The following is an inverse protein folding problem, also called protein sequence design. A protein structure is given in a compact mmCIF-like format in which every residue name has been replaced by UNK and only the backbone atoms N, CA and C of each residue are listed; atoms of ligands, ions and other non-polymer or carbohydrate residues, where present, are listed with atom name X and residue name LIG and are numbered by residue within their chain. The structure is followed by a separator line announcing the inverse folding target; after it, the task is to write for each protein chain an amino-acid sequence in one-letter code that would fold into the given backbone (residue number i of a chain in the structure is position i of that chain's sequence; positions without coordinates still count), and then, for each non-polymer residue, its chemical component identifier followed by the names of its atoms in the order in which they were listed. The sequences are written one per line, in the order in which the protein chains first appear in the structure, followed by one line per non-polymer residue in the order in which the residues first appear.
data_IF_862144554796
#
_entry.id   IF_862144554796
#
_cell.length_a   1.000
_cell.length_b   1.000
_cell.length_c   1.000
_cell.angle_alpha   90.00
_cell.angle_beta   90.00
_cell.angle_gamma   90.00
#
_symmetry.space_group_name_H-M   'P 1'
#
loop_
_entity.id
_entity.type
_entity.pdbx_description
1 polymer ?
#
# COMPACT_ATOMS: atom_id res chain seq x y z
N UNK A 1 -19.23 31.34 -23.94
CA UNK A 1 -17.95 31.73 -23.38
C UNK A 1 -16.77 31.10 -23.56
N UNK A 2 -15.68 31.39 -24.12
CA UNK A 2 -14.32 30.82 -24.77
C UNK A 2 -13.44 30.37 -23.52
N UNK A 3 -13.31 29.51 -22.64
CA UNK A 3 -12.07 28.99 -22.23
C UNK A 3 -10.61 29.34 -23.30
N UNK A 4 -10.19 30.69 -22.07
CA UNK A 4 -9.21 31.20 -22.36
C UNK A 4 -7.58 29.47 -22.08
N UNK A 5 -7.72 28.98 -23.12
CA UNK A 5 -6.41 27.91 -23.28
C UNK A 5 -4.94 29.40 -22.62
N UNK A 6 -4.21 28.53 -21.42
CA UNK A 6 -3.44 29.64 -21.21
C UNK A 6 -2.34 28.84 -21.74
N UNK A 7 -1.60 29.54 -22.50
CA UNK A 7 -0.06 28.76 -23.39
C UNK A 7 0.46 29.17 -22.42
N UNK A 8 1.43 28.32 -21.85
CA UNK A 8 2.57 28.29 -21.44
C UNK A 8 3.51 28.10 -22.66
N UNK A 9 4.64 28.74 -22.90
CA UNK A 9 5.61 28.91 -23.65
C UNK A 9 6.29 27.44 -22.99
N UNK A 10 7.45 26.83 -24.05
CA UNK A 10 8.23 25.64 -23.55
C UNK A 10 8.12 24.57 -23.27
N UNK A 11 7.48 23.77 -23.46
CA UNK A 11 7.34 22.20 -23.40
C UNK A 11 7.34 21.91 -24.43
N UNK A 12 8.34 21.06 -24.97
CA UNK A 12 7.83 19.80 -26.03
C UNK A 12 7.07 19.15 -24.97
N UNK A 13 5.82 18.55 -24.92
CA UNK A 13 4.35 17.87 -24.77
C UNK A 13 5.29 16.43 -25.27
N UNK A 14 6.18 15.70 -24.76
CA UNK A 14 6.17 14.45 -24.60
C UNK A 14 5.03 13.96 -24.96
N UNK A 15 4.66 13.28 -26.29
CA UNK A 15 3.43 12.72 -26.50
C UNK A 15 3.04 11.49 -25.05
N UNK A 16 1.70 11.88 -24.64
CA UNK A 16 1.32 10.73 -23.49
C UNK A 16 1.00 9.50 -23.77
N UNK A 17 1.46 8.63 -24.00
CA UNK A 17 1.38 7.10 -23.75
C UNK A 17 0.21 6.41 -22.97
N UNK A 18 -0.59 6.29 -23.25
CA UNK A 18 -1.87 5.47 -22.55
C UNK A 18 -2.10 4.26 -22.64
N UNK A 19 -2.44 3.74 -21.17
CA UNK A 19 -2.46 2.13 -21.07
C UNK A 19 -4.05 2.10 -21.46
N UNK A 20 -4.15 1.51 -22.27
CA UNK A 20 -5.82 1.18 -22.97
C UNK A 20 -6.28 -0.01 -22.91
N UNK A 21 -6.94 -0.17 -23.26
CA UNK A 21 -8.05 -1.88 -23.23
C UNK A 21 -7.47 -3.32 -23.99
N UNK A 22 -6.68 -2.54 -24.97
CA UNK A 22 -5.64 -3.70 -25.98
C UNK A 22 -4.79 -4.57 -25.28
N UNK A 23 -4.26 -3.19 -24.31
CA UNK A 23 -2.67 -3.47 -23.78
C UNK A 23 -2.61 -4.38 -22.40
N UNK A 24 -3.99 -4.75 -21.92
CA UNK A 24 -4.47 -5.47 -20.86
C UNK A 24 -3.69 -7.11 -20.74
N UNK A 25 -4.07 -7.20 -21.76
CA UNK A 25 -3.61 -9.24 -21.30
C UNK A 25 -1.89 -8.73 -21.94
N UNK A 26 -1.20 -8.44 -22.77
CA UNK A 26 0.01 -8.46 -23.50
C UNK A 26 1.24 -7.72 -22.43
N UNK A 27 0.40 -6.85 -21.75
CA UNK A 27 1.92 -5.92 -21.18
C UNK A 27 1.53 -5.96 -19.38
N UNK A 28 3.03 -6.37 -19.19
CA UNK A 28 3.55 -6.56 -17.67
C UNK A 28 3.77 -5.44 -16.80
N UNK A 29 2.87 -5.49 -15.95
CA UNK A 29 2.60 -4.04 -15.28
C UNK A 29 3.70 -3.74 -14.10
N UNK A 30 4.57 -3.34 -13.75
CA UNK A 30 5.05 -3.23 -12.76
C UNK A 30 4.75 -2.53 -11.96
N UNK A 31 5.14 -3.02 -10.43
CA UNK A 31 4.52 -2.41 -9.42
C UNK A 31 5.88 -1.98 -8.44
N UNK A 32 5.72 -0.84 -7.56
CA UNK A 32 7.32 -0.88 -6.64
C UNK A 32 6.39 -1.95 -5.38
N UNK A 33 7.63 -2.09 -4.70
CA UNK A 33 8.14 -2.96 -3.61
C UNK A 33 7.54 -2.30 -2.51
N UNK A 34 5.64 -2.34 -2.45
CA UNK A 34 5.42 -1.97 -1.10
C UNK A 34 4.76 -3.28 -0.83
N UNK A 35 4.34 -3.64 0.41
CA UNK A 35 3.90 -4.31 1.18
C UNK A 35 3.82 -5.91 0.62
N UNK A 36 4.26 -6.21 0.72
CA UNK A 36 5.01 -7.61 -0.42
C UNK A 36 4.30 -8.82 0.10
N UNK A 37 3.60 -8.82 1.71
CA UNK A 37 2.44 -9.81 2.35
C UNK A 37 0.78 -8.76 1.61
N UNK A 38 0.59 -8.28 1.27
CA UNK A 38 -0.52 -8.02 0.62
C UNK A 38 -0.89 -8.29 -1.08
N UNK A 39 0.33 -7.97 -1.35
CA UNK A 39 0.52 -7.71 -2.77
C UNK A 39 0.68 -9.33 -3.57
N UNK A 40 1.28 -10.08 -2.96
CA UNK A 40 0.88 -11.98 -3.09
C UNK A 40 -0.60 -11.81 -3.50
N UNK A 41 -1.73 -11.27 -2.69
CA UNK A 41 -3.05 -11.99 -2.82
C UNK A 41 -3.49 -10.99 -3.99
N UNK A 42 -3.58 -9.60 -3.59
CA UNK A 42 -3.80 -8.24 -4.66
C UNK A 42 -2.97 -9.06 -6.09
N UNK A 43 -2.19 -8.91 -6.74
CA UNK A 43 -2.14 -9.61 -7.66
C UNK A 43 -2.68 -10.76 -8.46
N UNK A 44 -2.77 -11.74 -7.57
CA UNK A 44 -3.83 -13.45 -7.95
C UNK A 44 -4.85 -12.27 -8.33
N UNK A 45 -5.66 -11.74 -7.96
CA UNK A 45 -7.00 -11.17 -8.27
C UNK A 45 -6.69 -10.24 -9.52
N UNK A 46 -5.63 -9.39 -9.66
CA UNK A 46 -5.84 -8.44 -10.51
C UNK A 46 -5.87 -9.70 -11.99
N UNK A 47 -4.65 -10.35 -11.80
CA UNK A 47 -4.61 -11.73 -12.53
C UNK A 47 -5.73 -12.64 -13.09
N UNK A 48 -6.89 -12.25 -12.77
CA UNK A 48 -8.12 -12.96 -13.00
C UNK A 48 -8.79 -11.95 -13.74
N UNK A 49 -8.68 -10.88 -14.07
CA UNK A 49 -9.14 -9.40 -14.81
C UNK A 49 -8.64 -9.23 -15.52
N UNK A 50 -7.22 -9.67 -16.11
CA UNK A 50 -6.82 -9.72 -17.75
C UNK A 50 -5.38 -8.86 -17.38
N UNK A 51 -4.90 -8.86 -15.76
CA UNK A 51 -3.75 -7.55 -15.49
C UNK A 51 -2.36 -8.41 -15.25
N UNK A 52 -1.26 -8.45 -15.72
CA UNK A 52 -0.81 -9.28 -15.55
C UNK A 52 0.81 -8.25 -14.36
N UNK A 53 0.37 -8.32 -13.38
CA UNK A 53 1.21 -7.49 -12.45
C UNK A 53 2.46 -8.08 -11.95
N UNK A 54 3.50 -7.59 -11.50
CA UNK A 54 4.90 -7.97 -11.18
C UNK A 54 5.44 -6.80 -9.96
N UNK A 55 5.89 -7.27 -8.75
CA UNK A 55 5.88 -6.37 -7.66
C UNK A 55 7.21 -6.55 -8.25
N UNK A 56 7.87 -5.35 -7.93
CA UNK A 56 9.41 -5.22 -8.24
C UNK A 56 10.06 -5.70 -7.17
N UNK A 57 11.37 -6.36 -6.86
CA UNK A 57 12.27 -6.65 -5.65
C UNK A 57 13.46 -6.12 -5.35
N UNK A 58 13.97 -5.18 -6.95
CA UNK A 58 15.30 -5.08 -7.05
C UNK A 58 14.91 -3.90 -5.76
N UNK A 59 16.83 -4.27 -4.86
CA UNK A 59 16.80 -3.66 -3.38
C UNK A 59 18.37 -2.81 -3.53
N UNK A 60 19.39 -3.26 -4.80
CA UNK A 60 20.58 -3.31 -4.81
C UNK A 60 20.93 -1.05 -4.42
N UNK A 61 21.99 -1.27 -4.44
CA UNK A 61 22.53 0.25 -4.41
C UNK A 61 22.22 1.05 -5.63
N UNK A 62 21.93 0.48 -7.28
CA UNK A 62 21.83 0.83 -8.21
C UNK A 62 20.78 1.51 -8.27
N UNK A 63 19.49 0.97 -7.52
CA UNK A 63 17.87 1.84 -7.35
C UNK A 63 17.97 3.28 -6.76
N UNK A 64 19.10 3.52 -5.82
CA UNK A 64 19.14 4.63 -5.10
C UNK A 64 20.12 5.26 -5.77
N UNK A 65 20.93 4.83 -6.96
CA UNK A 65 21.73 6.14 -8.20
C UNK A 65 20.82 6.57 -8.72
N UNK A 66 20.29 5.04 -9.60
CA UNK A 66 19.16 5.87 -10.32
C UNK A 66 17.95 6.68 -10.23
N UNK A 67 17.54 6.34 -9.08
CA UNK A 67 16.55 7.53 -8.49
C UNK A 67 17.17 8.62 -8.13
N UNK A 68 18.84 8.78 -7.96
CA UNK A 68 19.02 10.32 -7.46
C UNK A 68 19.72 10.46 -9.11
N UNK A 69 19.41 10.33 -10.19
CA UNK A 69 19.96 10.65 -11.40
C UNK A 69 18.56 11.18 -11.89
N UNK A 70 17.19 10.37 -11.87
CA UNK A 70 16.07 10.89 -12.67
C UNK A 70 15.04 11.50 -11.81
N UNK A 71 15.41 11.90 -10.53
CA UNK A 71 14.49 12.66 -9.72
C UNK A 71 15.36 14.13 -9.27
N UNK A 72 14.31 14.75 -8.84
CA UNK A 72 15.16 16.07 -8.58
C UNK A 72 15.51 16.12 -7.13
N UNK A 73 16.25 17.57 -6.55
CA UNK A 73 16.77 17.06 -5.24
C UNK A 73 15.59 17.44 -4.23
N UNK A 74 14.85 18.15 -4.56
CA UNK A 74 13.90 18.10 -3.56
C UNK A 74 12.98 17.70 -3.47
N UNK A 75 13.07 16.38 -3.99
CA UNK A 75 12.15 15.04 -3.61
C UNK A 75 12.55 14.08 -2.62
N UNK A 76 11.24 13.71 -2.23
CA UNK A 76 11.43 13.49 -0.42
C UNK A 76 11.76 11.50 -1.30
N UNK A 77 13.08 11.10 -0.04
CA UNK A 77 13.71 9.84 0.20
C UNK A 77 12.68 8.53 -0.96
N UNK A 78 11.15 8.70 -0.46
CA UNK A 78 9.81 7.77 -0.94
C UNK A 78 9.89 7.95 -2.79
N UNK A 79 9.76 9.22 -2.86
CA UNK A 79 10.25 9.16 -4.47
C UNK A 79 11.40 9.51 -5.11
N UNK A 80 12.76 8.99 -4.76
CA UNK A 80 13.80 8.63 -4.76
C UNK A 80 13.48 7.19 -5.27
N UNK A 81 13.15 6.72 -4.21
CA UNK A 81 13.55 4.89 -4.17
C UNK A 81 11.92 4.92 -5.10
N UNK A 82 10.66 4.90 -5.43
CA UNK A 82 10.20 4.55 -5.68
C UNK A 82 10.41 4.62 -7.77
N UNK A 83 11.04 6.19 -7.62
CA UNK A 83 11.28 6.40 -9.30
C UNK A 83 12.69 5.25 -9.74
N UNK A 84 13.75 5.31 -8.75
CA UNK A 84 14.85 4.66 -9.02
C UNK A 84 14.42 2.84 -9.32
N UNK A 85 13.62 2.51 -8.66
CA UNK A 85 12.74 0.46 -8.41
C UNK A 85 12.57 0.87 -10.09
N UNK A 86 11.92 1.89 -10.28
CA UNK A 86 11.40 1.89 -12.09
C UNK A 86 12.49 1.64 -12.45
N UNK A 87 13.63 3.01 -12.74
CA UNK A 87 14.09 3.10 -13.94
C UNK A 87 15.55 1.95 -13.84
N UNK A 88 15.69 1.12 -12.46
CA UNK A 88 16.31 0.00 -12.24
C UNK A 88 16.14 -1.22 -12.74
N UNK A 89 15.41 -1.46 -12.70
CA UNK A 89 14.35 -2.62 -13.39
C UNK A 89 14.04 -2.70 -14.72
N UNK A 90 13.58 -1.25 -15.40
CA UNK A 90 13.82 -0.96 -17.03
C UNK A 90 15.04 -1.39 -17.50
N UNK A 91 16.16 -0.74 -16.77
CA UNK A 91 17.69 -0.65 -17.75
C UNK A 91 18.25 -2.60 -17.11
N UNK A 92 17.45 -2.79 -16.42
CA UNK A 92 17.72 -4.32 -16.00
C UNK A 92 18.25 -5.62 -17.33
N UNK A 93 17.22 -5.22 -18.55
CA UNK A 93 17.13 -6.20 -20.07
C UNK A 93 16.21 -7.10 -19.02
N UNK A 94 15.49 -7.41 -18.18
CA UNK A 94 14.46 -8.23 -17.87
C UNK A 94 13.05 -8.27 -18.54
N UNK A 95 12.59 -6.96 -18.89
CA UNK A 95 11.37 -6.81 -19.08
C UNK A 95 11.56 -6.48 -20.97
N UNK A 96 10.86 -6.94 -21.97
CA UNK A 96 10.49 -6.29 -22.69
C UNK A 96 9.47 -4.98 -22.47
N UNK A 97 10.42 -3.43 -22.97
CA UNK A 97 9.95 -2.26 -22.72
C UNK A 97 8.92 -2.28 -23.90
N UNK A 98 8.54 -3.09 -24.62
CA UNK A 98 7.29 -2.32 -25.71
C UNK A 98 5.76 -2.87 -25.26
N UNK A 99 6.08 -3.99 -24.19
CA UNK A 99 5.20 -4.71 -23.81
C UNK A 99 5.05 -4.36 -21.66
N UNK A 100 5.74 -3.27 -21.66
CA UNK A 100 5.83 -2.85 -20.14
C UNK A 100 4.82 -2.00 -19.90
N UNK A 101 4.09 -1.65 -18.68
CA UNK A 101 3.86 -0.22 -18.07
C UNK A 101 4.01 -0.48 -16.37
N UNK A 102 4.09 0.79 -16.11
CA UNK A 102 4.31 1.30 -14.59
C UNK A 102 3.04 1.72 -14.31
N UNK A 103 2.95 1.08 -12.68
CA UNK A 103 1.53 1.60 -11.94
C UNK A 103 2.19 2.25 -10.39
N UNK A 104 1.11 3.39 -10.28
CA UNK A 104 1.95 4.20 -9.10
C UNK A 104 0.46 4.39 -8.70
N UNK A 105 0.34 4.99 -7.27
CA UNK A 105 -0.71 5.44 -6.36
C UNK A 105 -0.45 7.40 -6.50
N UNK A 106 -1.25 8.06 -6.81
CA UNK A 106 -1.23 9.14 -6.94
C UNK A 106 -2.43 9.88 -5.83
N UNK A 107 -2.07 10.67 -4.72
CA UNK A 107 -2.79 10.78 -3.72
C UNK A 107 -3.82 12.39 -4.12
N UNK A 108 -3.17 13.11 -3.92
CA UNK A 108 -4.09 14.27 -4.69
C UNK A 108 -4.14 15.44 -3.64
N UNK A 109 -3.28 14.77 -2.30
CA UNK A 109 -3.12 15.65 -0.92
C UNK A 109 -1.72 16.78 -1.18
N UNK A 110 -1.47 17.20 -0.31
CA UNK A 110 -0.59 18.20 -0.28
C UNK A 110 0.95 17.34 -0.10
N UNK A 111 0.77 16.31 -0.02
CA UNK A 111 2.06 15.39 -0.16
C UNK A 111 3.39 14.95 -1.48
N UNK A 112 3.97 14.84 -1.92
CA UNK A 112 4.74 14.47 -3.26
C UNK A 112 4.22 13.74 -4.05
N UNK A 113 3.25 12.58 -3.02
CA UNK A 113 2.46 11.39 -4.07
C UNK A 113 1.64 11.93 -4.57
N UNK A 114 1.33 12.63 -4.60
CA UNK A 114 0.49 13.32 -5.65
C UNK A 114 1.49 13.62 -6.99
N UNK A 115 3.03 13.92 -7.11
CA UNK A 115 3.54 13.69 -8.09
C UNK A 115 4.43 12.73 -8.69
N UNK A 116 4.49 11.31 -8.12
CA UNK A 116 5.21 10.56 -8.88
C UNK A 116 4.81 10.12 -10.11
N UNK A 117 3.74 10.26 -10.55
CA UNK A 117 3.13 10.33 -11.69
C UNK A 117 4.09 10.75 -12.52
N UNK A 118 4.06 12.36 -12.20
CA UNK A 118 4.56 13.40 -13.20
C UNK A 118 6.23 13.28 -13.31
N UNK A 119 6.74 12.90 -12.37
CA UNK A 119 8.07 12.30 -11.90
C UNK A 119 8.57 11.31 -12.51
N UNK A 120 8.03 9.90 -12.65
CA UNK A 120 8.20 8.60 -13.50
C UNK A 120 7.76 9.22 -14.93
N UNK A 121 6.97 10.14 -15.89
CA UNK A 121 7.09 10.02 -17.22
C UNK A 121 8.46 10.87 -17.32
N UNK A 122 8.68 12.29 -16.43
CA UNK A 122 9.91 12.81 -16.88
C UNK A 122 11.05 11.67 -17.01
N UNK A 123 11.59 11.10 -15.81
CA UNK A 123 12.52 10.06 -15.21
C UNK A 123 12.59 9.41 -17.01
N UNK A 124 11.20 8.54 -17.43
CA UNK A 124 11.08 8.24 -18.54
C UNK A 124 11.49 8.72 -20.08
N UNK A 125 11.31 10.01 -20.05
CA UNK A 125 11.52 10.72 -21.31
C UNK A 125 13.09 10.95 -21.38
N UNK A 126 13.46 11.16 -19.58
CA UNK A 126 14.94 11.28 -20.34
C UNK A 126 16.11 10.24 -19.91
N UNK A 127 15.28 9.30 -19.81
CA UNK A 127 16.02 7.74 -20.54
C UNK A 127 15.79 7.00 -21.60
N UNK A 128 14.83 8.32 -22.62
CA UNK A 128 14.35 7.71 -23.78
C UNK A 128 13.66 6.91 -24.09
N UNK A 129 12.87 6.62 -23.07
CA UNK A 129 10.82 5.48 -22.78
C UNK A 129 10.38 6.25 -22.59
N UNK A 130 9.60 7.03 -23.90
CA UNK A 130 8.83 8.04 -23.48
C UNK A 130 7.26 7.38 -23.51
N UNK A 131 7.44 6.19 -24.30
CA UNK A 131 5.99 5.58 -24.75
C UNK A 131 5.70 4.18 -23.58
N UNK A 132 6.26 3.94 -22.35
CA UNK A 132 5.84 3.68 -21.24
C UNK A 132 4.93 3.64 -20.86
N UNK A 133 3.36 3.15 -20.77
CA UNK A 133 2.35 3.93 -19.88
C UNK A 133 3.03 4.10 -18.74
N UNK A 134 2.19 4.98 -17.83
CA UNK A 134 2.59 5.30 -16.60
C UNK A 134 1.21 5.34 -16.22
N UNK A 135 0.58 3.94 -14.94
CA UNK A 135 -1.18 3.51 -14.77
C UNK A 135 -1.14 4.62 -13.80
N UNK A 136 -1.91 5.56 -13.12
CA UNK A 136 -2.30 6.16 -11.95
C UNK A 136 -3.39 5.97 -11.21
N UNK A 137 -3.02 5.21 -10.33
CA UNK A 137 -3.98 4.59 -9.00
C UNK A 137 -4.53 6.16 -8.32
N UNK A 138 -5.76 6.86 -8.93
CA UNK A 138 -5.92 8.08 -8.13
C UNK A 138 -7.29 8.06 -7.70
N UNK A 139 -7.74 7.76 -7.12
CA UNK A 139 -9.18 8.25 -6.00
C UNK A 139 -9.83 9.39 -5.91
N UNK A 140 -9.06 10.65 -6.29
CA UNK A 140 -9.27 11.92 -6.59
C UNK A 140 -9.86 12.03 -7.97
N UNK A 141 -9.95 11.29 -9.12
CA UNK A 141 -9.96 11.81 -10.40
C UNK A 141 -9.07 12.11 -11.08
N UNK A 142 -7.77 12.82 -10.45
CA UNK A 142 -6.84 13.60 -11.61
C UNK A 142 -6.24 12.94 -12.56
N UNK A 143 -6.44 11.84 -13.20
CA UNK A 143 -6.07 11.43 -14.62
C UNK A 143 -6.87 10.29 -14.99
N UNK A 144 -7.11 10.01 -15.90
CA UNK A 144 -8.15 8.32 -16.37
C UNK A 144 -7.08 7.45 -17.08
N UNK A 145 -7.19 6.26 -17.04
CA UNK A 145 -6.38 5.65 -17.20
C UNK A 145 -7.56 4.43 -17.85
N UNK A 146 -7.55 4.63 -19.68
CA UNK A 146 -8.94 3.53 -20.17
C UNK A 146 -8.50 2.50 -19.87
N UNK A 147 -7.55 2.02 -19.58
CA UNK A 147 -7.44 0.58 -20.11
C UNK A 147 -7.60 0.12 -18.17
N UNK A 148 -7.14 0.68 -17.48
CA UNK A 148 -7.84 -0.07 -15.99
C UNK A 148 -8.78 0.75 -15.51
N UNK A 149 -9.58 -0.51 -15.01
CA UNK A 149 -11.02 -0.19 -14.65
C UNK A 149 -10.93 -1.06 -13.06
N UNK A 150 -11.95 0.05 -12.39
CA UNK A 150 -12.03 -0.11 -10.80
C UNK A 150 -13.53 -0.86 -11.20
N UNK A 151 -13.20 -2.05 -11.54
CA UNK A 151 -14.90 -2.64 -11.31
C UNK A 151 -15.17 -2.78 -9.74
N UNK A 152 -16.59 -2.87 -9.33
CA UNK A 152 -17.42 -3.36 -8.19
C UNK A 152 -16.39 -4.81 -7.62
N UNK A 153 -16.72 -5.64 -8.59
CA UNK A 153 -16.37 -7.21 -8.22
C UNK A 153 -14.76 -7.14 -7.75
N UNK A 154 -13.88 -6.34 -8.36
CA UNK A 154 -12.40 -6.28 -8.35
C UNK A 154 -12.37 -5.42 -6.89
N UNK A 155 -13.08 -4.59 -6.72
CA UNK A 155 -12.47 -3.57 -5.55
C UNK A 155 -13.25 -4.14 -4.23
N UNK A 156 -14.35 -4.82 -4.44
CA UNK A 156 -14.71 -5.42 -2.96
C UNK A 156 -13.74 -6.81 -3.16
N UNK A 157 -12.96 -7.89 -3.82
CA UNK A 157 -11.92 -8.06 -3.47
C UNK A 157 -10.36 -7.92 -3.15
N UNK A 158 -10.20 -7.15 -4.39
CA UNK A 158 -8.86 -6.11 -3.36
C UNK A 158 -9.16 -5.41 -1.98
N UNK A 159 -10.17 -5.40 -1.07
CA UNK A 159 -10.70 -4.57 -0.06
C UNK A 159 -10.40 -6.26 1.17
N UNK A 160 -11.08 -7.54 0.90
CA UNK A 160 -10.83 -8.37 1.37
C UNK A 160 -9.62 -9.24 1.31
N UNK A 161 -8.67 -8.97 0.13
CA UNK A 161 -7.08 -9.41 0.34
C UNK A 161 -6.50 -8.35 1.21
N UNK A 162 -6.60 -7.09 0.69
CA UNK A 162 -6.15 -5.44 1.90
C UNK A 162 -6.67 -6.27 3.47
N UNK A 163 -7.67 -6.57 3.56
CA UNK A 163 -7.72 -7.25 5.38
C UNK A 163 -7.15 -8.42 5.73
N UNK A 164 -6.95 -9.31 4.60
CA UNK A 164 -6.26 -10.51 5.23
C UNK A 164 -4.89 -10.18 5.32
N UNK A 165 -4.04 -9.57 4.20
CA UNK A 165 -2.93 -8.81 4.26
C UNK A 165 -2.51 -8.17 5.71
N UNK A 166 -3.35 -7.20 6.30
CA UNK A 166 -2.97 -6.71 7.62
C UNK A 166 -3.53 -7.51 8.94
N UNK A 167 -4.37 -8.71 8.59
CA UNK A 167 -4.25 -9.83 9.46
C UNK A 167 -2.86 -10.70 9.17
N UNK A 168 -2.71 -11.24 7.98
CA UNK A 168 -1.13 -11.55 8.01
C UNK A 168 0.35 -10.87 8.70
N UNK A 169 -0.10 -9.28 8.56
CA UNK A 169 1.11 -9.25 9.38
C UNK A 169 1.06 -9.08 10.43
N UNK A 170 -0.01 -8.90 11.28
CA UNK A 170 0.19 -9.09 12.62
C UNK A 170 0.26 -10.03 13.41
N UNK A 171 -0.42 -11.30 13.13
CA UNK A 171 -0.34 -13.13 12.65
C UNK A 171 1.58 -13.57 12.99
N UNK A 172 1.98 -13.05 11.71
CA UNK A 172 3.14 -13.59 11.46
C UNK A 172 4.33 -12.60 12.16
N UNK A 173 4.61 -11.52 12.01
CA UNK A 173 4.88 -10.63 13.16
C UNK A 173 5.25 -10.96 14.75
N UNK A 174 4.05 -11.59 15.12
CA UNK A 174 3.78 -11.28 16.33
C UNK A 174 4.10 -13.33 16.82
N UNK A 175 3.82 -13.92 15.73
CA UNK A 175 4.26 -15.33 16.29
C UNK A 175 5.89 -15.84 15.79
N UNK A 176 6.26 -15.39 14.76
CA UNK A 176 7.79 -15.47 14.12
C UNK A 176 8.89 -15.38 14.95
N UNK A 177 8.78 -14.43 15.66
CA UNK A 177 10.14 -14.12 16.69
C UNK A 177 9.94 -14.91 17.86
N UNK A 178 8.95 -15.79 18.13
CA UNK A 178 8.69 -16.88 19.45
C UNK A 178 8.55 -18.34 18.71
N UNK A 179 8.48 -18.86 17.52
CA UNK A 179 8.58 -19.95 17.07
C UNK A 179 9.02 -21.49 17.51
N UNK A 180 9.12 -22.07 17.99
CA UNK A 180 9.31 -23.60 18.82
C UNK A 180 10.50 -24.17 17.25
N UNK A 181 9.22 -23.87 16.21
CA UNK A 181 10.25 -24.97 14.90
C UNK A 181 10.36 -23.42 13.90
N UNK A 182 11.23 -23.13 13.76
CA UNK A 182 12.18 -22.31 12.83
C UNK A 182 11.70 -22.00 11.57
N UNK A 183 10.47 -21.49 11.32
CA UNK A 183 9.90 -21.36 9.67
C UNK A 183 8.80 -21.43 9.69
N UNK A 184 8.16 -21.91 11.19
CA UNK A 184 7.06 -22.63 10.54
C UNK A 184 5.41 -21.69 10.94
N UNK A 185 6.06 -20.39 11.02
CA UNK A 185 5.07 -19.70 10.72
C UNK A 185 5.31 -18.70 9.36
N UNK A 186 5.99 -18.75 8.54
CA UNK A 186 6.38 -18.89 7.25
C UNK A 186 5.23 -19.67 6.41
N UNK A 187 5.72 -20.62 6.90
CA UNK A 187 5.25 -21.93 5.99
C UNK A 187 3.78 -21.90 6.48
N UNK A 188 3.14 -21.93 7.22
CA UNK A 188 1.84 -21.57 7.61
C UNK A 188 0.88 -20.89 6.78
N UNK A 189 2.15 -19.52 6.85
CA UNK A 189 1.36 -18.16 6.20
C UNK A 189 0.95 -18.43 4.66
N UNK A 190 2.50 -18.97 3.87
CA UNK A 190 1.97 -19.43 2.51
C UNK A 190 1.16 -20.36 2.36
N UNK A 191 0.78 -21.55 3.22
CA UNK A 191 0.08 -22.41 2.56
C UNK A 191 -1.58 -21.56 2.85
N UNK A 192 -1.55 -20.52 3.60
CA UNK A 192 -2.79 -20.16 3.58
C UNK A 192 -2.99 -18.83 2.55
N UNK A 193 -1.78 -18.28 2.69
CA UNK A 193 -1.32 -17.47 1.34
C UNK A 193 -2.10 -18.45 -0.32
N UNK A 194 -1.64 -19.64 -0.51
CA UNK A 194 -2.37 -20.39 -1.64
C UNK A 194 -3.84 -20.66 -1.61
N UNK A 195 -4.39 -21.25 -0.31
CA UNK A 195 -5.83 -21.04 -0.13
C UNK A 195 -6.62 -19.56 -0.61
N UNK A 196 -6.14 -18.64 -0.12
CA UNK A 196 -6.65 -17.46 -0.35
C UNK A 196 -6.73 -17.07 -1.77
N UNK A 197 -5.93 -17.68 -2.63
CA UNK A 197 -5.70 -16.98 -3.99
C UNK A 197 -6.70 -17.53 -4.64
N UNK A 198 -7.02 -18.47 -4.03
CA UNK A 198 -8.48 -19.30 -4.92
C UNK A 198 -9.77 -18.78 -4.03
N UNK A 199 -10.13 -18.67 -2.65
CA UNK A 199 -11.46 -18.26 -2.17
C UNK A 199 -11.47 -16.73 -2.40
N UNK A 200 -10.48 -15.75 -2.39
CA UNK A 200 -11.01 -14.87 -3.02
C UNK A 200 -11.78 -14.38 -4.37
N UNK A 201 -11.35 -15.27 -5.11
CA UNK A 201 -11.99 -15.60 -6.55
C UNK A 201 -13.20 -16.22 -6.22
N UNK A 202 -13.90 -16.19 -5.56
CA UNK A 202 -15.52 -16.76 -5.39
C UNK A 202 -15.84 -15.60 -4.46
N UNK A 203 -15.09 -15.22 -3.90
CA UNK A 203 -15.77 -13.65 -2.96
C UNK A 203 -17.09 -13.71 -2.06
N UNK A 204 -17.41 -15.00 -1.23
CA UNK A 204 -18.03 -15.38 -0.61
C UNK A 204 -17.79 -14.96 0.79
N UNK A 205 -18.54 -14.11 1.57
CA UNK A 205 -18.47 -13.29 2.72
C UNK A 205 -18.67 -14.67 3.74
N UNK A 206 -18.78 -15.84 3.71
CA UNK A 206 -19.31 -16.53 4.89
C UNK A 206 -17.60 -17.29 5.15
N UNK A 207 -17.12 -18.01 3.55
CA UNK A 207 -15.55 -18.22 3.41
C UNK A 207 -14.64 -17.29 3.78
N UNK A 208 -15.06 -15.97 3.62
CA UNK A 208 -14.24 -14.97 4.17
C UNK A 208 -14.01 -14.76 5.59
N UNK A 209 -15.11 -14.74 6.33
CA UNK A 209 -15.13 -14.95 8.00
C UNK A 209 -14.89 -15.37 8.31
N UNK A 210 -14.87 -17.26 7.93
CA UNK A 210 -14.78 -18.05 8.43
C UNK A 210 -12.91 -18.62 7.83
N UNK A 211 -12.21 -18.05 6.72
CA UNK A 211 -11.03 -17.95 6.67
C UNK A 211 -10.53 -17.14 8.06
N UNK A 212 -10.52 -16.06 8.14
CA UNK A 212 -10.12 -15.21 9.13
C UNK A 212 -10.40 -16.05 10.40
N UNK A 213 -11.31 -16.41 10.98
CA UNK A 213 -10.92 -17.45 11.91
C UNK A 213 -10.49 -18.41 12.34
N UNK A 214 -9.74 -18.78 11.26
CA UNK A 214 -9.01 -19.98 10.88
C UNK A 214 -8.22 -19.60 10.82
N UNK A 215 -7.44 -18.99 10.49
CA UNK A 215 -5.85 -18.18 10.27
C UNK A 215 -5.67 -17.93 11.81
N UNK A 216 -6.50 -17.12 12.40
CA UNK A 216 -5.95 -16.74 14.00
C UNK A 216 -5.94 -17.76 14.59
N UNK A 217 -7.24 -18.64 14.79
CA UNK A 217 -6.54 -20.07 15.38
C UNK A 217 -5.32 -20.99 15.05
N UNK A 218 -5.34 -21.27 13.65
CA UNK A 218 -4.26 -22.10 13.64
C UNK A 218 -2.62 -21.38 13.75
N UNK A 219 -2.59 -19.90 13.89
CA UNK A 219 -1.32 -19.26 14.31
C UNK A 219 -1.35 -18.89 15.68
N UNK A 220 -2.55 -19.18 16.70
CA UNK A 220 -2.40 -19.70 17.92
C UNK A 220 -2.33 -20.84 18.24
N UNK A 221 -2.54 -21.71 17.78
CA UNK A 221 -2.27 -23.17 17.98
C UNK A 221 -0.38 -23.94 17.17
N UNK A 222 0.24 -22.81 16.73
CA UNK A 222 1.78 -23.03 16.31
C UNK A 222 2.30 -22.55 18.14
N UNK A 223 3.69 -23.63 18.22
CA UNK A 223 4.45 -24.08 19.11
C UNK A 223 4.96 -22.96 19.24
N UNK A 224 4.96 -22.36 20.67
CA UNK A 224 5.51 -21.10 20.56
C UNK A 224 6.90 -21.42 21.72
N UNK A 225 7.97 -20.92 21.91
CA UNK A 225 9.08 -20.74 23.37
C UNK A 225 8.31 -19.77 24.04
N UNK A 226 8.34 -20.00 25.56
CA UNK A 226 8.00 -19.51 26.38
C UNK A 226 9.26 -18.33 26.89
N UNK A 227 9.24 -17.51 25.81
CA UNK A 227 10.27 -16.57 26.26
C UNK A 227 9.67 -14.77 26.01
N UNK A 228 9.57 -13.67 26.63
CA UNK A 228 9.50 -12.24 26.40
C UNK A 228 10.63 -11.81 25.67
N UNK A 229 10.09 -10.95 24.58
CA UNK A 229 10.93 -9.89 23.70
C UNK A 229 10.58 -8.45 23.82
N UNK A 230 11.32 -7.63 23.66
CA UNK A 230 10.77 -6.17 23.93
C UNK A 230 10.56 -6.26 22.38
N UNK A 231 8.75 -5.74 22.46
CA UNK A 231 8.38 -5.11 21.18
C UNK A 231 8.21 -3.43 21.22
N UNK A 232 8.56 -3.98 19.67
CA UNK A 232 9.23 -2.35 18.87
C UNK A 232 8.31 -1.64 18.14
N UNK A 233 7.51 -0.71 18.16
CA UNK A 233 7.12 -0.23 17.34
C UNK A 233 7.60 0.23 15.51
N UNK A 234 6.87 0.36 14.80
CA UNK A 234 7.33 0.30 13.22
C UNK A 234 6.69 1.38 12.66
N UNK A 235 7.10 2.88 13.15
CA UNK A 235 6.62 3.79 12.22
C UNK A 235 7.07 4.63 11.98
N UNK A 236 6.44 5.62 10.83
CA UNK A 236 6.66 6.36 9.69
C UNK A 236 5.73 6.39 8.18
N UNK A 237 6.43 7.66 7.32
CA UNK A 237 5.62 7.39 6.75
C UNK A 237 5.28 6.25 5.73
N UNK A 238 3.87 6.52 5.25
CA UNK A 238 3.85 4.68 4.54
C UNK A 238 4.43 4.01 3.28
N UNK A 239 5.09 4.60 2.59
CA UNK A 239 6.00 4.40 2.10
C UNK A 239 7.50 3.61 2.76
N UNK A 240 7.82 4.38 3.41
CA UNK A 240 9.14 3.85 4.50
C UNK A 240 8.70 2.70 5.12
N UNK A 241 7.58 3.00 6.03
CA UNK A 241 7.00 1.72 6.81
C UNK A 241 6.76 0.79 6.28
N UNK A 242 6.54 0.59 5.17
CA UNK A 242 5.88 -0.87 4.42
C UNK A 242 7.18 -1.14 3.00
N UNK A 243 8.01 -0.60 2.84
CA UNK A 243 9.03 -0.97 1.54
C UNK A 243 9.95 -1.55 1.89
N UNK A 244 10.22 -2.52 1.93
CA UNK A 244 11.47 -3.33 2.25
C UNK A 244 12.69 -2.43 2.07
N UNK A 245 13.49 -2.27 0.93
CA UNK A 245 14.40 -1.30 0.39
C UNK A 245 14.36 -0.39 1.40
N UNK A 246 13.48 0.58 1.03
CA UNK A 246 12.93 1.43 2.01
C UNK A 246 13.56 1.65 3.24
N UNK A 247 13.26 1.22 4.26
CA UNK A 247 13.75 1.05 5.73
C UNK A 247 14.31 -0.46 5.78
N UNK A 248 15.48 -0.48 5.26
CA UNK A 248 16.71 -1.46 5.23
C UNK A 248 16.18 -2.90 6.11
N UNK A 249 14.96 -3.39 5.31
CA UNK A 249 14.15 -4.48 6.12
C UNK A 249 14.30 -4.62 7.52
N UNK A 250 13.42 -3.50 7.83
CA UNK A 250 13.96 -3.39 9.44
C UNK A 250 12.87 -4.44 10.47
N UNK A 251 11.86 -5.25 9.52
CA UNK A 251 10.96 -5.92 10.12
C UNK A 251 12.26 -6.88 11.17
N UNK A 252 12.48 -7.73 9.36
CA UNK A 252 13.83 -9.03 10.10
C UNK A 252 15.26 -8.55 10.47
N UNK A 253 15.43 -7.35 10.40
CA UNK A 253 16.72 -7.05 11.33
C UNK A 253 16.11 -6.67 13.20
N UNK A 254 14.95 -6.51 13.26
CA UNK A 254 14.39 -6.31 14.63
C UNK A 254 14.85 -7.85 15.24
N UNK A 255 13.73 -8.84 14.36
CA UNK A 255 13.56 -9.80 14.89
C UNK A 255 14.90 -11.03 14.93
N UNK A 256 15.87 -10.43 14.09
CA UNK A 256 17.49 -10.83 14.21
C UNK A 256 18.08 -10.55 15.43
N UNK A 257 17.17 -9.77 16.10
CA UNK A 257 18.78 -8.52 17.12
C UNK A 257 17.49 -8.75 18.70
N UNK A 258 16.62 -10.09 18.13
CA UNK A 258 15.63 -10.56 19.28
C UNK A 258 14.29 -9.81 19.88
N UNK A 259 13.63 -8.98 18.77
CA UNK A 259 12.80 -7.93 19.22
C UNK A 259 11.62 -8.53 18.54
N UNK A 260 10.60 -7.75 19.17
CA UNK A 260 9.61 -8.30 18.16
C UNK A 260 8.41 -7.01 17.33
N UNK A 261 8.83 -7.22 16.16
CA UNK A 261 8.24 -5.71 15.02
C UNK A 261 6.87 -5.59 15.44
N UNK A 262 6.59 -4.33 15.81
CA UNK A 262 4.66 -4.26 15.72
C UNK A 262 4.64 -2.87 14.38
N UNK A 263 4.22 -3.83 13.50
CA UNK A 263 3.70 -3.04 12.17
C UNK A 263 2.15 -2.20 12.32
N UNK A 264 1.51 -1.02 12.17
CA UNK A 264 -0.02 -0.79 12.44
C UNK A 264 -0.22 -1.30 10.68
N UNK A 265 -1.32 -1.12 10.67
CA UNK A 265 -1.96 -2.05 9.62
C UNK A 265 -2.24 -1.19 8.34
N UNK A 266 -2.36 -1.60 7.22
CA UNK A 266 -2.64 -0.73 5.78
C UNK A 266 -4.13 0.17 6.05
N UNK A 267 -4.78 -0.54 6.32
CA UNK A 267 -6.39 0.01 6.26
C UNK A 267 -6.57 1.33 7.70
N UNK A 268 -5.50 1.08 8.72
CA UNK A 268 -5.85 2.50 9.84
C UNK A 268 -5.48 3.47 9.01
N UNK A 269 -4.04 3.14 8.18
CA UNK A 269 -4.22 4.89 7.48
C UNK A 269 -5.14 5.01 6.46
N UNK A 270 -5.65 3.90 5.63
CA UNK A 270 -7.01 4.73 4.96
C UNK A 270 -8.16 5.07 5.51
N UNK A 271 -7.81 4.72 7.16
CA UNK A 271 -9.20 5.40 7.91
C UNK A 271 -8.50 7.17 8.22
N UNK A 272 -7.48 6.56 8.76
CA UNK A 272 -6.73 8.13 8.82
C UNK A 272 -6.62 8.97 7.76
N UNK A 273 -7.22 8.87 6.52
CA UNK A 273 -7.51 9.78 5.06
C UNK A 273 -8.78 10.07 5.37
N UNK A 274 -9.92 9.15 5.65
CA UNK A 274 -11.03 9.46 5.69
C UNK A 274 -11.41 10.39 6.98
N UNK A 275 -10.52 10.13 7.86
CA UNK A 275 -10.47 11.21 9.24
C UNK A 275 -10.53 12.42 9.24
N UNK A 276 -9.19 12.22 8.47
CA UNK A 276 -8.93 13.87 8.06
C UNK A 276 -10.01 15.11 6.77
N UNK A 277 -10.96 14.17 6.39
CA UNK A 277 -11.93 14.92 5.72
C UNK A 277 -12.91 15.38 6.49
N UNK A 278 -13.09 15.31 8.26
CA UNK A 278 -13.86 15.23 9.00
C UNK A 278 -12.89 16.78 9.90
N UNK A 279 -12.02 16.42 9.96
CA UNK A 279 -11.38 17.51 10.36
C UNK A 279 -10.90 18.67 9.29
N UNK A 280 -10.66 18.52 8.29
CA UNK A 280 -10.57 19.41 7.02
C UNK A 280 -11.65 20.57 7.24
N UNK A 281 -13.27 19.58 7.14
CA UNK A 281 -13.90 20.67 7.48
C UNK A 281 -14.77 21.73 8.40
N UNK A 282 -13.82 20.84 9.77
CA UNK A 282 -14.51 21.48 10.67
C UNK A 282 -13.10 22.52 11.04
N UNK A 283 -12.13 22.39 10.48
CA UNK A 283 -10.96 23.18 11.20
C UNK A 283 -10.61 23.95 10.12
N UNK A 284 -10.10 23.87 8.73
CA UNK A 284 -10.10 24.66 7.70
C UNK A 284 -10.65 24.45 6.31
N UNK A 285 -11.65 24.66 6.58
CA UNK A 285 -13.35 25.80 5.59
C UNK A 285 -13.40 24.12 4.14
N UNK A 286 -13.10 22.60 5.01
CA UNK A 286 -13.04 21.74 3.70
C UNK A 286 -14.04 21.69 3.52
N UNK A 287 -14.77 20.78 2.15
CA UNK A 287 -15.55 20.52 1.82
C UNK A 287 -16.72 19.62 2.54
N UNK A 288 -18.13 19.92 2.56
CA UNK A 288 -18.74 19.11 3.28
C UNK A 288 -18.99 17.93 2.96
N UNK A 289 -19.30 17.53 1.33
CA UNK A 289 -19.41 16.49 0.66
C UNK A 289 -18.17 15.20 0.20
N UNK A 290 -16.91 16.01 0.91
CA UNK A 290 -15.48 15.51 1.03
C UNK A 290 -15.83 14.54 2.48
N UNK A 291 -16.30 15.91 3.35
CA UNK A 291 -16.81 14.70 4.51
C UNK A 291 -17.99 13.51 4.68
N UNK A 292 -18.32 13.84 3.62
CA UNK A 292 -19.64 12.85 4.20
C UNK A 292 -19.18 11.59 3.26
N UNK A 293 -18.27 11.70 2.20
CA UNK A 293 -17.86 10.42 1.59
C UNK A 293 -16.76 10.03 2.41
N UNK A 294 -15.72 10.76 2.55
CA UNK A 294 -14.70 10.16 3.55
C UNK A 294 -15.70 9.27 4.67
N UNK A 295 -16.98 9.71 5.17
CA UNK A 295 -17.62 8.56 6.58
C UNK A 295 -18.10 7.58 5.88
N UNK A 296 -18.82 7.83 4.86
CA UNK A 296 -18.85 6.63 4.18
C UNK A 296 -17.70 5.29 3.16
N UNK A 297 -16.70 5.91 3.30
CA UNK A 297 -15.92 4.72 2.92
C UNK A 297 -15.09 4.52 4.08
N UNK A 298 -15.02 5.03 5.47
CA UNK A 298 -14.93 4.66 6.57
C UNK A 298 -15.79 3.36 6.97
N UNK A 299 -16.96 3.88 7.09
CA UNK A 299 -18.06 2.97 7.17
C UNK A 299 -17.97 1.83 6.59
N UNK A 300 -16.99 1.76 4.72
CA UNK A 300 -17.25 0.38 4.30
C UNK A 300 -15.87 -0.45 4.44
N UNK A 301 -14.97 0.31 5.04
CA UNK A 301 -13.84 -0.44 5.39
C UNK A 301 -14.05 -0.85 6.72
N UNK A 302 -14.55 -0.46 7.80
CA UNK A 302 -14.67 -0.79 9.06
C UNK A 302 -15.83 -1.97 9.13
N UNK A 303 -16.52 -2.02 8.35
CA UNK A 303 -17.24 -2.99 7.80
C UNK A 303 -16.87 -4.94 7.23
N UNK A 304 -15.88 -3.81 5.90
CA UNK A 304 -15.03 -5.35 5.96
C UNK A 304 -13.73 -5.61 6.87
N UNK A 305 -13.24 -4.64 7.98
CA UNK A 305 -12.88 -5.03 8.99
C UNK A 305 -13.12 -5.82 9.63
N UNK A 306 -14.40 -5.68 10.00
CA UNK A 306 -15.28 -6.39 11.13
C UNK A 306 -15.70 -8.12 11.43
N UNK A 307 -14.98 -8.53 10.86
CA UNK A 307 -14.71 -10.32 11.17
C UNK A 307 -13.60 -10.38 11.72
N UNK A 308 -12.32 -9.66 10.96
CA UNK A 308 -11.48 -9.50 11.90
C UNK A 308 -11.23 -9.14 13.57
N UNK A 309 -11.86 -7.71 13.52
CA UNK A 309 -12.11 -7.12 14.49
C UNK A 309 -12.85 -8.14 15.78
N UNK A 310 -13.74 -8.59 15.42
CA UNK A 310 -14.34 -9.66 16.24
C UNK A 310 -13.91 -11.00 16.31
N UNK A 311 -13.00 -11.79 15.61
CA UNK A 311 -12.17 -12.55 15.93
C UNK A 311 -10.70 -12.29 16.89
N UNK A 312 -9.89 -11.03 16.36
CA UNK A 312 -9.34 -10.47 17.08
C UNK A 312 -9.25 -9.71 18.89
N UNK A 313 -10.84 -9.67 18.68
CA UNK A 313 -10.98 -9.58 19.90
C UNK A 313 -10.96 -10.46 21.63
N UNK A 314 -11.36 -11.97 20.24
CA UNK A 314 -11.36 -13.47 21.23
C UNK A 314 -10.24 -14.33 21.30
N UNK A 315 -9.25 -13.39 21.00
CA UNK A 315 -8.13 -13.95 20.67
C UNK A 315 -7.02 -13.45 21.78
N UNK A 316 -6.34 -14.32 22.53
CA UNK A 316 -5.63 -14.50 23.51
C UNK A 316 -3.78 -14.13 23.44
N UNK A 317 -3.50 -13.87 22.29
CA UNK A 317 -2.47 -13.70 21.62
C UNK A 317 -2.18 -12.43 20.61
N UNK A 318 -3.41 -12.37 20.13
CA UNK A 318 -3.28 -11.13 18.72
C UNK A 318 -4.07 -9.82 19.10
N UNK A 319 -3.29 -8.49 19.40
CA UNK A 319 -4.55 -7.42 20.08
C UNK A 319 -5.06 -7.15 18.65
N UNK A 320 -6.11 -6.45 18.99
CA UNK A 320 -7.04 -5.66 17.34
C UNK A 320 -6.18 -4.41 17.04
N UNK A 321 -6.40 -3.95 15.80
CA UNK A 321 -5.80 -2.60 15.69
C UNK A 321 -6.61 -1.78 16.45
N UNK A 322 -5.80 -0.55 17.04
CA UNK A 322 -6.84 0.68 17.56
C UNK A 322 -8.28 1.13 16.75
N UNK A 323 -8.84 2.02 16.77
CA UNK A 323 -9.62 2.57 16.76
C UNK A 323 -9.76 4.40 16.04
N UNK A 324 -9.24 4.46 15.03
CA UNK A 324 -8.81 5.74 14.15
C UNK A 324 -9.09 6.80 15.02
N UNK A 325 -10.49 6.93 15.72
CA UNK A 325 -10.69 8.26 16.71
C UNK A 325 -10.40 8.27 18.00
N UNK A 326 -9.89 6.92 18.45
CA UNK A 326 -8.97 6.96 19.91
C UNK A 326 -7.97 7.21 19.89
N UNK A 327 -7.02 6.92 18.55
CA UNK A 327 -5.88 7.83 17.80
C UNK A 327 -5.82 9.10 17.90
N UNK A 328 -6.74 9.11 17.23
CA UNK A 328 -6.76 10.84 17.06
C UNK A 328 -7.05 11.54 18.43
N UNK A 329 -7.72 11.41 19.46
CA UNK A 329 -7.96 11.47 20.52
C UNK A 329 -6.67 11.79 21.31
N UNK A 330 -5.76 10.62 21.31
CA UNK A 330 -4.38 10.33 22.10
C UNK A 330 -3.57 11.69 21.25
N UNK A 331 -3.34 11.66 19.71
CA UNK A 331 -2.37 12.83 19.69
C UNK A 331 -2.75 14.50 19.93
N UNK A 332 -4.15 14.31 19.75
CA UNK A 332 -4.87 15.70 20.33
C UNK A 332 -4.12 16.31 21.32
N UNK A 333 -3.87 15.50 22.39
CA UNK A 333 -2.94 16.00 23.69
C UNK A 333 -1.47 16.48 23.29
N UNK A 334 -1.01 16.25 21.88
CA UNK A 334 0.70 17.22 21.69
C UNK A 334 0.11 17.51 20.68
N UNK A 335 -0.78 17.11 19.68
CA UNK A 335 -0.72 18.09 18.10
C UNK A 335 -1.74 17.77 17.62
N UNK A 336 -2.52 19.25 17.01
CA UNK A 336 -3.16 19.51 16.25
C UNK A 336 -3.48 18.44 14.97
N UNK A 337 -4.91 18.04 14.54
CA UNK A 337 -5.56 17.22 14.04
C UNK A 337 -5.10 17.46 12.48
N UNK A 338 -5.54 19.08 12.61
CA UNK A 338 -4.81 19.69 11.50
C UNK A 338 -3.08 19.70 10.62
N UNK A 339 -2.39 19.05 11.24
CA UNK A 339 -0.86 18.48 10.95
C UNK A 339 -1.64 17.33 10.34
N UNK A 340 -2.00 17.42 8.91
CA UNK A 340 -2.04 16.14 7.76
C UNK A 340 -1.33 15.93 6.81
N UNK A 341 -0.41 16.31 6.85
CA UNK A 341 1.03 16.56 5.81
C UNK A 341 1.56 15.37 6.34
N UNK A 342 2.34 14.48 5.41
CA UNK A 342 2.76 13.57 5.52
C UNK A 342 2.87 12.50 7.05
N UNK A 343 1.57 12.19 6.56
CA UNK A 343 0.69 11.83 7.65
C UNK A 343 0.43 12.34 9.21
N UNK A 344 1.55 13.33 9.35
CA UNK A 344 1.42 14.22 10.72
C UNK A 344 0.65 13.83 11.87
N UNK A 345 -0.12 14.39 12.37
CA UNK A 345 -0.78 14.18 13.70
C UNK A 345 -1.13 12.37 14.26
N UNK A 346 -1.00 11.87 12.64
CA UNK A 346 -1.35 9.95 12.77
C UNK A 346 -0.25 9.31 12.92
N UNK A 347 1.27 9.80 12.78
CA UNK A 347 2.50 9.52 13.35
C UNK A 347 2.16 9.62 14.91
N UNK A 348 2.12 10.65 15.25
CA UNK A 348 2.44 10.74 16.50
C UNK A 348 1.25 10.01 17.45
N UNK A 349 0.27 9.76 17.02
CA UNK A 349 -0.41 8.56 17.86
C UNK A 349 -0.32 7.05 17.39
N UNK A 350 0.89 6.87 16.75
CA UNK A 350 0.96 5.54 16.56
C UNK A 350 2.14 5.42 17.33
N UNK A 351 2.64 6.59 17.79
CA UNK A 351 3.75 6.27 19.05
C UNK A 351 3.74 6.19 20.56
#
# INVERSE_FOLDING_TARGET
MAEKEIKHAGSDRVKRSYFDKSRREEYTILIPDMLPIHFKLIMAIYKKYGYNMELLQNCSRNVIDEGLKNTHNDACYPALLVIGQFMDALKSGKYDLEHTALLMSQTGGGCRATNYIAFIRKALANMGMPNIPVISINPAGLEKNPGFKYEPALLHRALQAIVYGDLFMRVLYRTRPYEKVKGSANALHEKWVEKLKKDLLKADRRTYSENIRNIIREFEELPLLDIKKPRVGVVGEILVKFHPTANNDLVNLLEREGAEAVVPDLLTFALYCCHNQVQKEKYLGGSRKARIVGNLVAKVIEWYQKPMMDALEKSKRFDKPENIRSLGKEAEKIVSLCNQTGEGWFLTAEM
#
